data_IF_632036252169
#
_entry.id   IF_632036252169
#
_cell.length_a   1.000
_cell.length_b   1.000
_cell.length_c   1.000
_cell.angle_alpha   90.00
_cell.angle_beta   90.00
_cell.angle_gamma   90.00
#
_symmetry.space_group_name_H-M   'P 1'
#
loop_
_entity.id
_entity.type
_entity.pdbx_description
1 polymer ?
#
# COMPACT_ATOMS: atom_id res chain seq x y z
N UNK A 1 74.24 11.28 -36.84
CA UNK A 1 73.28 10.45 -35.80
C UNK A 1 73.92 10.37 -34.30
N UNK A 2 73.77 11.32 -33.25
CA UNK A 2 72.45 11.27 -32.75
C UNK A 2 72.84 10.46 -31.24
N UNK A 3 73.02 10.86 -30.00
CA UNK A 3 72.67 11.89 -29.56
C UNK A 3 72.11 10.97 -27.72
N UNK A 4 72.29 11.75 -26.77
CA UNK A 4 73.25 11.29 -25.07
C UNK A 4 71.57 11.17 -24.37
N UNK A 5 71.95 10.39 -23.33
CA UNK A 5 71.48 10.24 -21.37
C UNK A 5 70.30 9.35 -21.94
N UNK A 6 70.11 8.94 -20.61
CA UNK A 6 70.74 8.61 -18.72
C UNK A 6 69.59 7.77 -18.29
N UNK A 7 70.16 6.99 -17.12
CA UNK A 7 69.81 6.31 -16.35
C UNK A 7 68.01 5.85 -16.02
N UNK A 8 67.54 4.90 -15.49
CA UNK A 8 68.22 4.47 -14.43
C UNK A 8 67.48 3.07 -13.53
N UNK A 9 67.22 3.13 -12.67
CA UNK A 9 67.44 1.24 -11.62
C UNK A 9 66.06 1.33 -11.32
N UNK A 10 65.10 -0.12 -11.16
CA UNK A 10 64.61 -0.46 -9.79
C UNK A 10 64.59 -1.88 -10.05
N UNK A 11 65.01 -2.20 -8.21
CA UNK A 11 65.45 -3.84 -8.43
C UNK A 11 64.22 -4.29 -7.53
N UNK A 12 63.75 -5.33 -7.60
CA UNK A 12 63.00 -5.94 -7.20
C UNK A 12 62.63 -6.73 -5.71
N UNK A 13 61.20 -7.41 -5.88
CA UNK A 13 60.41 -7.04 -4.24
C UNK A 13 60.61 -8.47 -3.58
N UNK A 14 59.84 -8.37 -2.39
CA UNK A 14 60.26 -9.58 -1.29
C UNK A 14 59.86 -9.16 -0.28
N UNK A 15 59.09 -10.20 0.65
CA UNK A 15 58.03 -10.90 1.05
C UNK A 15 56.62 -10.53 2.08
N UNK A 16 55.99 -10.94 2.08
CA UNK A 16 54.88 -10.63 2.84
C UNK A 16 54.41 -12.05 4.01
N UNK A 17 53.93 -12.41 5.06
CA UNK A 17 52.86 -11.20 5.88
C UNK A 17 52.52 -11.47 7.35
N UNK A 18 51.67 -10.48 7.81
CA UNK A 18 50.66 -11.39 8.71
C UNK A 18 49.42 -10.33 9.15
N UNK A 19 48.67 -10.36 8.86
CA UNK A 19 47.15 -10.35 8.64
C UNK A 19 46.25 -10.17 10.10
N UNK A 20 46.10 -9.13 10.84
CA UNK A 20 44.60 -9.19 11.88
C UNK A 20 43.65 -8.33 11.00
N UNK A 21 42.92 -8.72 10.12
CA UNK A 21 41.61 -8.64 9.39
C UNK A 21 40.78 -8.20 10.48
N UNK A 22 40.54 -6.91 10.94
CA UNK A 22 39.40 -6.72 12.31
C UNK A 22 38.03 -6.49 10.98
N UNK A 23 37.22 -7.52 10.82
CA UNK A 23 35.95 -7.53 9.66
C UNK A 23 35.29 -6.40 10.18
N UNK A 24 35.20 -5.02 9.63
CA UNK A 24 33.97 -4.16 10.05
C UNK A 24 32.64 -4.80 8.77
N UNK A 25 31.38 -4.80 9.24
CA UNK A 25 30.65 -4.95 8.06
C UNK A 25 30.12 -3.85 7.22
N UNK A 26 30.93 -4.12 6.41
CA UNK A 26 30.35 -3.46 5.11
C UNK A 26 28.99 -3.24 4.58
N UNK A 27 28.24 -2.73 5.50
CA UNK A 27 26.82 -2.29 5.22
C UNK A 27 26.91 -1.38 3.79
N UNK A 28 26.69 -2.68 3.03
CA UNK A 28 26.75 -2.66 1.49
C UNK A 28 25.05 -1.86 1.34
N UNK A 29 25.41 -0.70 1.55
CA UNK A 29 24.29 0.95 0.84
C UNK A 29 24.45 0.53 -0.34
N UNK A 30 22.99 -0.29 -0.80
CA UNK A 30 22.23 -0.36 -2.17
C UNK A 30 22.32 0.96 -2.79
N UNK A 31 23.28 1.12 -3.93
CA UNK A 31 22.88 2.84 -4.59
C UNK A 31 21.39 2.66 -4.87
N UNK A 32 20.39 3.59 -4.09
CA UNK A 32 19.40 4.51 -4.65
C UNK A 32 19.47 4.83 -6.25
N UNK A 33 19.05 3.62 -7.12
CA UNK A 33 18.78 4.57 -8.48
C UNK A 33 18.49 5.75 -8.44
N UNK A 34 18.73 6.91 -8.69
CA UNK A 34 18.44 8.35 -8.60
C UNK A 34 17.55 8.14 -9.58
N UNK A 35 16.75 7.53 -10.41
CA UNK A 35 14.95 7.99 -10.71
C UNK A 35 14.28 8.37 -9.47
N UNK A 36 14.26 9.95 -9.80
CA UNK A 36 13.38 10.59 -8.89
C UNK A 36 12.04 9.79 -8.79
N UNK A 37 11.71 9.09 -7.30
CA UNK A 37 10.44 8.54 -7.14
C UNK A 37 9.29 9.08 -7.50
N UNK A 38 8.82 8.23 -9.12
CA UNK A 38 7.66 9.11 -9.32
C UNK A 38 6.48 9.36 -7.97
N UNK A 39 6.76 10.67 -7.90
CA UNK A 39 6.08 11.42 -6.85
C UNK A 39 4.26 10.50 -6.70
N UNK A 40 4.07 10.08 -5.80
CA UNK A 40 2.71 9.61 -5.87
C UNK A 40 1.52 10.39 -6.25
N UNK A 41 0.62 10.42 -6.88
CA UNK A 41 -0.41 11.38 -7.02
C UNK A 41 -1.56 11.64 -5.61
N UNK A 42 -1.85 10.65 -4.70
CA UNK A 42 -2.79 10.66 -3.69
C UNK A 42 -1.90 11.55 -2.74
N UNK A 43 -0.11 11.55 -3.00
CA UNK A 43 0.26 11.71 -1.72
C UNK A 43 0.20 14.29 -2.07
N UNK A 44 0.11 14.28 -3.40
CA UNK A 44 0.70 15.33 -3.74
C UNK A 44 -0.97 16.23 -3.74
N UNK A 45 -2.35 15.80 -3.97
CA UNK A 45 -3.14 16.28 -4.40
C UNK A 45 -4.50 15.98 -3.32
N UNK A 46 -4.49 14.55 -2.46
CA UNK A 46 -4.88 14.22 -2.11
C UNK A 46 -4.57 14.81 -0.15
N UNK A 47 -6.14 14.65 0.44
CA UNK A 47 -5.71 15.10 2.00
C UNK A 47 -6.16 14.09 3.17
N UNK A 48 -6.20 13.98 4.15
CA UNK A 48 -6.82 13.73 5.34
C UNK A 48 -8.09 14.39 5.99
N UNK A 49 -8.82 12.98 5.74
CA UNK A 49 -10.46 13.90 5.86
C UNK A 49 -11.29 12.93 6.83
N UNK A 50 -11.79 13.87 7.97
CA UNK A 50 -12.91 13.16 9.43
C UNK A 50 -13.79 13.31 8.48
N UNK A 51 -14.22 11.62 8.40
CA UNK A 51 -15.33 11.30 8.03
C UNK A 51 -16.62 10.47 9.26
N UNK A 52 -18.05 10.49 9.25
CA UNK A 52 -18.67 10.35 10.03
C UNK A 52 -20.29 9.14 9.14
N UNK A 53 -19.95 8.30 9.75
CA UNK A 53 -20.50 7.41 9.09
C UNK A 53 -21.12 6.04 10.14
N UNK A 54 -22.70 5.75 9.82
CA UNK A 54 -23.19 5.22 10.94
C UNK A 54 -22.97 3.85 11.27
N UNK A 55 -21.70 3.90 11.26
CA UNK A 55 -21.33 2.62 11.49
C UNK A 55 -20.58 1.70 13.16
N UNK A 56 -21.02 0.79 13.64
CA UNK A 56 -20.69 0.01 14.42
C UNK A 56 -19.35 0.02 14.78
N UNK A 57 -19.36 -0.77 16.41
CA UNK A 57 -17.42 -0.69 16.72
C UNK A 57 -16.95 -0.98 16.04
N UNK A 58 -17.31 -2.38 15.79
CA UNK A 58 -16.54 -3.81 15.38
C UNK A 58 -15.92 -3.14 13.87
N UNK A 59 -16.67 -2.40 12.67
CA UNK A 59 -16.17 -2.16 11.07
C UNK A 59 -15.08 -1.16 11.28
N UNK A 60 -15.16 0.25 12.27
CA UNK A 60 -14.70 0.98 12.60
C UNK A 60 -13.10 1.07 13.43
N UNK A 61 -12.99 0.06 14.22
CA UNK A 61 -11.79 -0.62 14.58
C UNK A 61 -11.23 -1.85 13.99
N UNK A 62 -11.89 -2.18 13.13
CA UNK A 62 -11.18 -2.73 11.57
C UNK A 62 -10.48 -2.01 10.89
N UNK A 63 -11.31 -0.83 10.15
CA UNK A 63 -10.92 0.16 9.19
C UNK A 63 -9.25 0.88 10.28
N UNK A 64 -9.16 1.40 11.74
CA UNK A 64 -8.07 1.96 12.10
C UNK A 64 -7.22 0.89 11.99
N UNK A 65 -7.40 -0.49 12.02
CA UNK A 65 -6.01 -1.44 12.23
C UNK A 65 -5.44 -1.63 10.85
N UNK A 66 -6.46 -1.88 9.98
CA UNK A 66 -6.19 -2.00 8.02
C UNK A 66 -5.11 -0.83 8.31
N UNK A 67 -5.83 0.43 8.47
CA UNK A 67 -5.16 1.44 7.26
C UNK A 67 -4.40 2.35 8.37
N UNK A 68 -4.31 1.85 10.00
CA UNK A 68 -3.60 2.74 10.68
C UNK A 68 -3.95 4.23 11.03
N UNK A 69 -5.08 4.96 10.24
CA UNK A 69 -5.81 5.56 10.35
C UNK A 69 -6.08 6.56 11.98
N UNK A 70 -6.48 7.50 12.01
CA UNK A 70 -6.92 7.94 13.29
C UNK A 70 -8.53 7.54 13.20
N UNK A 71 -9.11 7.12 14.42
CA UNK A 71 -10.30 7.14 14.27
C UNK A 71 -11.12 7.43 15.84
N UNK A 72 -12.54 7.01 15.82
CA UNK A 72 -13.02 7.58 16.85
C UNK A 72 -14.39 6.87 17.42
N UNK A 73 -14.39 5.96 18.06
CA UNK A 73 -15.81 4.69 18.48
C UNK A 73 -17.04 5.94 19.11
N UNK A 74 -16.94 6.43 20.16
CA UNK A 74 -17.19 7.76 21.06
C UNK A 74 -17.73 8.71 19.85
N UNK A 75 -16.90 9.47 19.29
CA UNK A 75 -17.47 10.29 18.44
C UNK A 75 -18.19 9.83 17.53
N UNK A 76 -17.78 8.26 16.68
CA UNK A 76 -18.48 7.92 15.63
C UNK A 76 -17.45 8.18 14.33
N UNK A 77 -15.93 8.83 14.24
CA UNK A 77 -15.84 9.30 12.96
C UNK A 77 -14.67 8.24 12.81
N UNK A 78 -13.99 8.12 11.55
CA UNK A 78 -12.76 7.61 11.06
C UNK A 78 -12.30 8.65 9.76
N UNK A 79 -10.69 9.00 10.27
CA UNK A 79 -9.96 9.73 9.20
C UNK A 79 -10.03 8.66 7.80
N UNK A 80 -9.96 9.66 6.90
CA UNK A 80 -9.76 8.97 5.28
C UNK A 80 -8.99 9.73 4.95
N UNK A 81 -8.89 9.18 3.47
CA UNK A 81 -7.99 9.80 2.79
C UNK A 81 -8.41 10.43 1.44
N UNK A 82 -9.11 11.43 1.14
CA UNK A 82 -9.64 11.83 0.21
C UNK A 82 -8.90 12.45 -1.21
N UNK A 83 -8.74 12.07 -2.01
CA UNK A 83 -8.10 12.27 -3.69
C UNK A 83 -9.10 11.82 -4.71
N UNK A 84 -8.87 13.15 -5.63
CA UNK A 84 -9.72 13.05 -6.63
C UNK A 84 -11.71 13.20 -6.59
N UNK A 85 -11.76 13.77 -5.17
CA UNK A 85 -13.04 13.33 -4.48
C UNK A 85 -13.75 12.33 -4.31
N UNK A 86 -12.86 11.64 -4.11
CA UNK A 86 -13.55 10.05 -3.50
C UNK A 86 -12.09 9.99 -2.81
N UNK A 87 -13.37 9.31 -1.35
CA UNK A 87 -12.93 8.91 0.01
C UNK A 87 -12.15 7.69 -0.27
N UNK A 88 -11.04 7.18 0.58
CA UNK A 88 -10.66 5.94 0.79
C UNK A 88 -10.56 5.72 2.08
N UNK A 89 -10.51 4.33 2.56
CA UNK A 89 -10.49 4.50 4.18
C UNK A 89 -9.48 4.91 4.47
N UNK A 90 -7.73 4.13 3.72
CA UNK A 90 -6.60 4.64 4.36
C UNK A 90 -5.73 4.77 2.82
N UNK A 91 -4.02 5.74 3.34
CA UNK A 91 -3.42 5.30 2.08
C UNK A 91 -2.10 5.25 2.75
N UNK A 92 -1.53 4.57 2.21
CA UNK A 92 0.40 4.33 2.34
C UNK A 92 1.33 5.03 1.39
N UNK A 93 1.80 6.15 1.74
CA UNK A 93 2.67 6.84 0.80
C UNK A 93 3.94 6.26 0.29
N UNK A 94 4.46 5.44 1.20
CA UNK A 94 5.72 4.79 1.14
C UNK A 94 5.30 3.57 0.02
N UNK A 95 4.44 2.90 -0.58
CA UNK A 95 3.50 1.50 -1.14
C UNK A 95 2.76 2.51 -2.79
N UNK A 96 2.77 3.92 -2.45
CA UNK A 96 1.59 4.69 -3.14
C UNK A 96 0.27 3.50 -3.12
N UNK A 97 -0.20 3.24 -1.88
CA UNK A 97 -1.06 2.45 -1.70
C UNK A 97 -2.27 3.00 -0.92
N UNK A 98 -3.57 3.13 -1.79
CA UNK A 98 -4.55 3.51 -1.14
C UNK A 98 -5.77 2.21 -0.57
N UNK A 99 -6.26 2.67 0.57
CA UNK A 99 -6.59 1.21 1.29
C UNK A 99 -7.97 1.32 1.47
N UNK A 100 -9.02 -0.05 1.27
CA UNK A 100 -10.44 0.13 1.56
C UNK A 100 -10.66 -1.19 2.54
N UNK A 101 -10.84 -0.97 3.67
CA UNK A 101 -11.40 -1.71 4.74
C UNK A 101 -12.71 -2.32 4.96
N UNK A 102 -13.18 -3.64 4.81
CA UNK A 102 -14.75 -3.81 4.60
C UNK A 102 -14.98 -4.55 6.25
N UNK A 103 -15.09 -4.28 7.28
CA UNK A 103 -15.34 -4.84 8.24
C UNK A 103 -16.89 -5.75 8.56
N UNK A 104 -16.78 -6.59 9.52
CA UNK A 104 -18.12 -6.97 9.77
C UNK A 104 -19.25 -7.16 8.53
N UNK A 105 -18.72 -7.27 7.24
CA UNK A 105 -20.12 -7.33 6.64
C UNK A 105 -20.91 -8.67 6.21
N UNK A 106 -20.36 -9.58 6.53
CA UNK A 106 -21.06 -10.56 6.94
C UNK A 106 -22.68 -10.60 7.47
N UNK A 107 -22.41 -10.16 8.38
CA UNK A 107 -24.06 -9.43 8.89
C UNK A 107 -25.10 -9.46 8.19
N UNK A 108 -24.96 -9.16 6.28
CA UNK A 108 -25.57 -8.48 5.69
C UNK A 108 -25.73 -10.07 4.81
N UNK A 109 -25.64 -10.98 4.95
CA UNK A 109 -25.95 -12.33 4.69
C UNK A 109 -26.50 -13.36 4.94
N UNK A 110 -27.21 -14.12 4.53
CA UNK A 110 -28.16 -15.13 5.12
C UNK A 110 -27.00 -16.28 5.73
N UNK A 111 -26.91 -16.65 7.02
CA UNK A 111 -25.74 -17.99 7.24
C UNK A 111 -26.10 -19.14 6.65
N UNK A 112 -27.39 -19.13 6.34
CA UNK A 112 -27.71 -20.61 5.39
C UNK A 112 -27.38 -20.78 4.44
N UNK A 113 -27.90 -19.80 3.52
CA UNK A 113 -28.00 -19.51 1.39
C UNK A 113 -26.53 -19.05 1.39
N UNK A 114 -25.53 -18.30 2.31
CA UNK A 114 -24.41 -17.26 2.00
C UNK A 114 -24.74 -16.70 1.18
N UNK A 115 -26.13 -16.07 0.62
CA UNK A 115 -26.69 -14.92 -0.17
C UNK A 115 -26.74 -14.01 0.47
N UNK A 116 -26.68 -12.48 -0.17
CA UNK A 116 -26.47 -11.07 1.13
C UNK A 116 -28.64 -11.21 0.83
N UNK A 117 -29.02 -10.57 1.98
CA UNK A 117 -30.00 -9.96 2.29
C UNK A 117 -30.77 -9.23 1.13
N UNK A 118 -31.94 -9.66 0.82
CA UNK A 118 -32.77 -8.21 -0.14
C UNK A 118 -33.03 -7.13 0.05
N UNK A 119 -32.99 -7.15 1.73
CA UNK A 119 -33.23 -5.22 2.21
C UNK A 119 -32.15 -4.49 2.14
N UNK A 120 -30.96 -5.11 1.95
CA UNK A 120 -29.79 -4.48 2.35
C UNK A 120 -29.03 -4.30 0.89
N UNK A 121 -28.84 -2.78 0.44
CA UNK A 121 -29.01 -2.11 -0.81
C UNK A 121 -27.34 -1.40 -1.27
N UNK A 122 -26.76 -1.90 0.52
CA UNK A 122 -25.21 -1.46 0.54
C UNK A 122 -24.46 -2.08 -0.25
N UNK A 123 -24.49 -3.33 -0.92
CA UNK A 123 -23.36 -4.17 -1.72
C UNK A 123 -23.51 -3.74 -3.20
N UNK A 124 -24.63 -2.87 -3.87
CA UNK A 124 -24.41 -2.76 -5.02
C UNK A 124 -23.93 -1.35 -4.88
N UNK A 125 -24.22 -0.31 -4.09
CA UNK A 125 -23.01 0.36 -3.79
C UNK A 125 -21.45 0.41 -3.81
N UNK A 126 -21.40 -0.57 -2.86
CA UNK A 126 -19.84 -1.29 -2.97
C UNK A 126 -19.32 -1.68 -4.22
N UNK A 127 -19.74 -1.95 -4.89
CA UNK A 127 -19.52 -2.63 -6.36
C UNK A 127 -19.65 -1.45 -7.41
N UNK A 128 -20.43 -0.35 -7.14
CA UNK A 128 -20.04 0.86 -7.99
C UNK A 128 -18.81 1.99 -7.58
N UNK A 129 -18.57 1.93 -6.11
CA UNK A 129 -17.82 2.07 -5.48
C UNK A 129 -16.47 1.65 -5.88
N UNK A 130 -16.29 0.42 -6.04
CA UNK A 130 -15.00 -0.47 -6.47
C UNK A 130 -14.69 0.26 -8.16
N UNK A 131 -15.75 0.13 -8.50
CA UNK A 131 -15.64 0.66 -10.25
C UNK A 131 -14.87 2.05 -10.23
N UNK A 132 -15.47 2.96 -9.76
CA UNK A 132 -15.06 3.93 -9.81
C UNK A 132 -13.71 4.43 -8.53
N UNK A 133 -13.49 3.49 -7.85
CA UNK A 133 -11.72 3.86 -7.31
C UNK A 133 -11.21 3.19 -8.41
N UNK A 134 -11.50 2.01 -8.89
CA UNK A 134 -10.55 1.35 -9.95
C UNK A 134 -10.14 2.73 -11.48
N UNK A 135 -11.46 3.05 -11.97
CA UNK A 135 -10.94 4.24 -12.91
C UNK A 135 -9.90 5.12 -12.28
N UNK A 136 -9.86 5.87 -10.85
CA UNK A 136 -9.50 7.21 -10.39
C UNK A 136 -7.75 6.89 -10.34
N UNK A 137 -7.72 5.26 -10.02
CA UNK A 137 -5.79 4.32 -9.92
C UNK A 137 -5.76 4.23 -11.00
N UNK A 138 -6.44 3.65 -12.10
CA UNK A 138 -5.68 3.04 -13.74
C UNK A 138 -5.72 4.23 -14.23
N UNK A 139 -6.34 5.98 -14.51
CA UNK A 139 -5.94 7.16 -14.81
C UNK A 139 -4.66 8.08 -14.57
N UNK A 140 -4.04 7.13 -13.35
CA UNK A 140 -3.16 8.02 -12.19
C UNK A 140 -1.87 7.18 -11.87
N UNK A 141 -1.06 6.26 -13.05
CA UNK A 141 -0.11 5.31 -12.19
C UNK A 141 0.72 6.42 -11.31
N UNK A 142 1.71 5.93 -10.64
CA UNK A 142 1.90 4.41 -9.84
C UNK A 142 1.12 4.28 -9.16
N UNK A 143 -0.33 4.94 -8.68
CA UNK A 143 -1.44 5.12 -7.48
C UNK A 143 -1.88 3.44 -7.53
N UNK A 144 -1.88 2.42 -6.26
CA UNK A 144 -2.72 1.43 -6.33
C UNK A 144 -4.03 1.63 -5.30
N UNK A 145 -3.97 0.91 -5.19
CA UNK A 145 -5.80 0.21 -4.53
C UNK A 145 -5.54 -1.08 -3.78
N UNK A 146 -5.46 -1.38 -2.58
CA UNK A 146 -6.10 -2.95 -2.07
C UNK A 146 -7.22 -3.10 -1.01
N UNK A 147 -8.23 -3.64 -1.24
CA UNK A 147 -8.71 -3.83 -0.21
C UNK A 147 -9.09 -5.05 0.49
N UNK A 148 -9.05 -5.00 1.43
CA UNK A 148 -9.11 -5.61 3.01
C UNK A 148 -10.19 -6.40 3.86
N UNK A 149 -10.79 -7.71 3.51
CA UNK A 149 -12.02 -8.33 3.87
C UNK A 149 -11.60 -8.45 5.24
N UNK A 150 -12.44 -8.69 6.22
CA UNK A 150 -12.34 -9.16 7.32
C UNK A 150 -12.86 -10.58 6.99
N UNK A 151 -13.87 -11.03 6.62
CA UNK A 151 -14.43 -11.99 6.31
C UNK A 151 -14.60 -12.68 5.24
N UNK A 152 -14.15 -14.18 4.62
CA UNK A 152 -14.15 -14.33 3.66
C UNK A 152 -15.31 -14.44 2.70
N UNK A 153 -16.49 -14.88 3.38
CA UNK A 153 -17.83 -14.59 2.66
C UNK A 153 -18.23 -13.04 1.63
N UNK A 154 -18.08 -11.97 2.34
CA UNK A 154 -17.69 -10.66 1.81
C UNK A 154 -16.77 -10.64 0.72
N UNK A 155 -15.68 -11.15 1.45
CA UNK A 155 -14.65 -11.07 0.03
C UNK A 155 -15.57 -11.83 -1.23
N UNK A 156 -15.45 -13.21 -1.26
CA UNK A 156 -16.13 -14.16 -2.12
C UNK A 156 -17.32 -13.19 -3.07
N UNK A 157 -18.20 -12.60 -2.14
CA UNK A 157 -19.56 -11.68 -3.42
C UNK A 157 -18.53 -10.91 -4.07
N UNK A 158 -17.42 -9.75 -3.31
CA UNK A 158 -17.01 -9.01 -4.37
C UNK A 158 -15.46 -10.01 -5.65
N UNK A 159 -14.78 -10.72 -5.24
CA UNK A 159 -13.99 -11.13 -5.90
C UNK A 159 -14.11 -10.97 -7.57
N UNK A 160 -15.76 -11.35 -7.64
CA UNK A 160 -15.46 -11.09 -9.75
C UNK A 160 -15.41 -9.69 -9.96
N UNK A 161 -15.97 -8.68 -9.47
CA UNK A 161 -15.93 -7.10 -9.94
C UNK A 161 -14.38 -6.96 -9.10
N UNK A 162 -13.61 -7.14 -7.91
CA UNK A 162 -12.38 -6.83 -7.59
C UNK A 162 -11.40 -7.05 -8.94
N UNK A 163 -11.92 -8.78 -9.20
CA UNK A 163 -10.86 -9.00 -10.15
C UNK A 163 -10.71 -8.45 -11.63
N UNK A 164 -12.26 -7.89 -12.21
CA UNK A 164 -12.65 -7.65 -13.20
C UNK A 164 -11.97 -6.29 -13.67
N UNK A 165 -12.03 -5.67 -12.38
CA UNK A 165 -11.09 -4.20 -12.04
C UNK A 165 -10.08 -4.10 -12.29
N UNK A 166 -9.24 -5.61 -11.87
CA UNK A 166 -7.58 -5.39 -11.62
C UNK A 166 -7.01 -5.29 -10.28
N UNK A 167 -8.40 -5.32 -9.24
CA UNK A 167 -7.85 -4.85 -7.98
C UNK A 167 -7.72 -6.25 -6.97
N UNK A 168 -6.19 -5.71 -6.63
CA UNK A 168 -6.06 -6.89 -5.55
C UNK A 168 -6.62 -6.85 -4.27
N UNK A 169 -6.79 -7.59 -3.23
CA UNK A 169 -7.59 -7.76 -2.18
C UNK A 169 -6.73 -9.26 -0.83
N UNK A 170 -7.05 -8.83 -0.12
CA UNK A 170 -7.00 -9.83 1.21
C UNK A 170 -7.73 -10.41 1.97
N UNK A 171 -7.92 -11.32 2.71
CA UNK A 171 -8.68 -11.65 3.86
C UNK A 171 -7.95 -11.69 5.07
N UNK A 172 -8.23 -10.45 6.33
CA UNK A 172 -7.45 -10.50 7.24
C UNK A 172 -8.54 -10.38 8.54
N UNK A 173 -8.31 -11.47 9.38
CA UNK A 173 -9.37 -11.46 10.00
C UNK A 173 -8.99 -10.39 11.46
#
# INVERSE_FOLDING_TARGET
>A
MGGATVAGTASLSGDTPKEDSKATPDVRALPRTGESCKKCPPEQTGLPVRRRYRMNREPREYQGRITGRPYSIEEGWSEEWNWCSVDFDGFRSDECLLQEAKGNYDQFFSRSTKKPFRWFKGLSKITREIEVRAMAIHANPPTKLKYYFQTPLTMSYFRTTLAENGIPFVVTG
#
